data_IF_119567961510
#
_entry.id   IF_119567961510
#
_cell.length_a   1.000
_cell.length_b   1.000
_cell.length_c   1.000
_cell.angle_alpha   90.00
_cell.angle_beta   90.00
_cell.angle_gamma   90.00
#
_symmetry.space_group_name_H-M   'P 1'
#
loop_
_entity.id
_entity.type
_entity.pdbx_description
1 polymer ?
#
# COMPACT_ATOMS: atom_id res chain seq x y z
N UNK A 1 -51.02 11.34 12.80
CA UNK A 1 -49.83 12.50 11.40
C UNK A 1 -49.04 11.30 10.68
N UNK A 2 -49.39 11.79 10.13
CA UNK A 2 -48.54 11.16 8.64
C UNK A 2 -46.61 11.42 9.01
N UNK A 3 -46.15 10.34 8.80
CA UNK A 3 -44.68 10.38 8.34
C UNK A 3 -44.03 11.54 7.18
N UNK A 4 -43.37 12.53 8.09
CA UNK A 4 -42.92 13.37 7.24
C UNK A 4 -42.35 13.27 5.84
N UNK A 5 -42.01 12.00 5.56
CA UNK A 5 -41.23 10.83 4.48
C UNK A 5 -42.49 11.15 3.51
N UNK A 6 -43.61 11.40 3.88
CA UNK A 6 -44.84 11.07 2.67
C UNK A 6 -45.04 12.78 2.52
N UNK A 7 -44.02 13.10 2.80
CA UNK A 7 -44.63 14.70 2.08
C UNK A 7 -43.53 14.73 0.87
N UNK A 8 -43.94 14.99 -0.35
CA UNK A 8 -43.43 15.59 -1.86
C UNK A 8 -42.03 16.46 -1.28
N UNK A 9 -41.31 16.12 -2.03
CA UNK A 9 -39.69 16.95 -1.70
C UNK A 9 -39.00 17.24 -0.73
N UNK A 10 -39.78 16.04 0.41
CA UNK A 10 -39.06 16.02 1.99
C UNK A 10 -37.29 15.74 1.69
N UNK A 11 -36.43 15.29 1.26
CA UNK A 11 -35.35 15.22 0.65
C UNK A 11 -34.92 16.50 0.49
N UNK A 12 -35.26 17.65 0.07
CA UNK A 12 -34.70 19.44 0.28
C UNK A 12 -34.29 19.51 1.68
N UNK A 13 -35.31 19.29 2.29
CA UNK A 13 -35.26 19.67 3.64
C UNK A 13 -34.40 19.35 4.72
N UNK A 14 -34.62 17.73 4.37
CA UNK A 14 -33.95 16.87 5.42
C UNK A 14 -32.70 16.04 5.12
N UNK A 15 -31.69 15.94 5.76
CA UNK A 15 -30.67 15.34 5.36
C UNK A 15 -30.08 13.64 5.96
N UNK A 16 -30.33 12.91 4.73
CA UNK A 16 -30.65 11.08 5.14
C UNK A 16 -29.32 10.16 4.78
N UNK A 17 -28.30 10.80 4.43
CA UNK A 17 -27.36 10.17 4.34
C UNK A 17 -26.09 10.24 5.70
N UNK A 18 -27.16 9.73 6.86
CA UNK A 18 -26.42 9.38 8.24
C UNK A 18 -24.77 8.92 8.25
N UNK A 19 -24.64 7.43 6.87
CA UNK A 19 -23.65 7.09 7.28
C UNK A 19 -22.49 7.57 6.82
N UNK A 20 -22.63 8.83 5.75
CA UNK A 20 -21.91 9.42 5.38
C UNK A 20 -21.60 10.48 6.23
N UNK A 21 -22.12 11.50 7.15
CA UNK A 21 -22.38 12.16 7.65
C UNK A 21 -21.48 11.19 8.99
N UNK A 22 -22.04 10.18 9.30
CA UNK A 22 -21.18 9.43 10.63
C UNK A 22 -19.89 9.18 10.07
N UNK A 23 -19.45 8.84 9.17
CA UNK A 23 -18.07 8.29 8.71
C UNK A 23 -17.09 9.41 8.23
N UNK A 24 -17.38 10.60 8.00
CA UNK A 24 -17.29 12.05 8.40
C UNK A 24 -16.70 12.69 9.22
N UNK A 25 -17.57 12.37 10.69
CA UNK A 25 -17.38 13.00 11.70
C UNK A 25 -16.66 11.95 12.63
N UNK A 26 -17.17 10.44 12.80
CA UNK A 26 -16.18 9.69 13.92
C UNK A 26 -14.55 9.64 13.84
N UNK A 27 -14.62 9.70 11.96
CA UNK A 27 -13.15 9.35 11.45
C UNK A 27 -12.34 8.24 11.69
N UNK A 28 -12.35 6.90 10.96
CA UNK A 28 -11.58 5.67 11.14
C UNK A 28 -10.21 6.01 10.67
N UNK A 29 -9.28 6.53 10.69
CA UNK A 29 -8.08 7.05 9.86
C UNK A 29 -6.98 5.63 9.70
N UNK A 30 -6.88 4.73 10.74
CA UNK A 30 -6.02 3.80 10.74
C UNK A 30 -6.92 2.40 9.64
N UNK A 31 -8.07 1.86 9.96
CA UNK A 31 -9.08 1.19 8.78
C UNK A 31 -8.73 2.10 7.58
N UNK A 32 -8.98 3.17 7.73
CA UNK A 32 -9.27 3.59 6.47
C UNK A 32 -7.94 3.33 5.35
N UNK A 33 -6.97 3.98 5.91
CA UNK A 33 -5.58 3.49 5.63
C UNK A 33 -5.12 2.64 5.27
N UNK A 34 -5.93 1.17 5.70
CA UNK A 34 -5.45 0.04 5.58
C UNK A 34 -6.29 -0.46 4.28
N UNK A 35 -7.77 -0.37 4.23
CA UNK A 35 -8.20 -0.28 3.20
C UNK A 35 -8.07 0.51 1.81
N UNK A 36 -7.37 2.15 1.82
CA UNK A 36 -7.09 2.36 1.22
C UNK A 36 -5.95 1.65 0.26
N UNK A 37 -5.15 1.07 1.41
CA UNK A 37 -3.76 0.56 1.05
C UNK A 37 -3.88 -0.68 -0.04
N UNK A 38 -4.61 -1.74 0.53
CA UNK A 38 -5.31 -2.91 -0.36
C UNK A 38 -6.13 -2.39 -1.91
N UNK A 39 -7.10 -1.49 -1.45
CA UNK A 39 -7.67 -0.84 -2.58
C UNK A 39 -7.34 0.35 -3.08
N UNK A 40 -5.86 0.48 -3.61
CA UNK A 40 -5.30 1.91 -3.90
C UNK A 40 -5.74 1.99 -5.16
N UNK A 41 -5.95 1.14 -6.28
CA UNK A 41 -7.04 1.32 -7.31
C UNK A 41 -8.38 2.42 -7.55
N UNK A 42 -8.98 2.15 -6.28
CA UNK A 42 -10.06 2.84 -6.50
C UNK A 42 -9.78 4.34 -6.26
N UNK A 43 -8.79 4.74 -5.36
CA UNK A 43 -8.46 5.96 -5.13
C UNK A 43 -7.81 6.54 -6.23
N UNK A 44 -6.47 5.69 -6.62
CA UNK A 44 -5.48 7.08 -7.71
C UNK A 44 -6.13 5.96 -8.92
N UNK A 45 -7.22 5.63 -9.42
CA UNK A 45 -7.75 5.68 -10.67
C UNK A 45 -7.11 5.43 -11.58
N UNK A 46 -5.63 5.21 -11.79
CA UNK A 46 -5.10 5.08 -12.81
C UNK A 46 -5.17 4.32 -14.07
N UNK A 47 -5.25 4.21 -15.32
CA UNK A 47 -5.46 3.02 -16.50
C UNK A 47 -4.66 1.94 -16.11
N UNK A 48 -3.41 2.04 -15.58
CA UNK A 48 -2.45 0.89 -15.01
C UNK A 48 -3.00 0.25 -14.08
N UNK A 49 -3.82 0.14 -13.20
CA UNK A 49 -3.86 -0.57 -12.11
C UNK A 49 -5.70 -0.63 -12.03
N UNK A 50 -5.97 -0.10 -12.84
CA UNK A 50 -7.69 -0.41 -12.41
C UNK A 50 -8.03 -1.95 -12.88
N UNK A 51 -7.46 -2.22 -13.34
CA UNK A 51 -7.67 -3.86 -13.97
C UNK A 51 -7.34 -5.19 -13.10
N UNK A 52 -6.68 -4.44 -11.75
CA UNK A 52 -6.00 -5.27 -11.34
C UNK A 52 -6.54 -6.24 -10.09
N UNK A 53 -7.39 -5.95 -9.65
CA UNK A 53 -8.58 -6.22 -8.73
C UNK A 53 -7.84 -6.89 -7.81
N UNK A 54 -6.91 -6.02 -7.10
CA UNK A 54 -6.06 -6.68 -5.97
C UNK A 54 -4.73 -7.36 -6.21
N UNK A 55 -4.36 -7.98 -7.59
CA UNK A 55 -3.10 -8.80 -7.51
C UNK A 55 -2.37 -7.80 -7.62
N UNK A 56 -0.67 -8.17 -7.19
CA UNK A 56 0.31 -7.84 -7.46
C UNK A 56 0.54 -6.95 -8.56
N UNK A 57 0.78 -5.64 -8.91
CA UNK A 57 1.42 -5.52 -10.41
C UNK A 57 2.69 -4.53 -10.12
N UNK A 58 3.61 -4.50 -11.19
CA UNK A 58 4.59 -3.94 -11.18
C UNK A 58 4.67 -2.75 -11.37
N UNK A 59 3.25 -1.70 -11.64
CA UNK A 59 2.98 -0.21 -11.78
C UNK A 59 2.19 -0.24 -10.77
N UNK A 60 2.28 -0.99 -9.67
CA UNK A 60 1.35 -0.25 -8.12
C UNK A 60 2.52 0.34 -7.18
N UNK A 61 1.83 1.35 -6.46
CA UNK A 61 2.82 1.93 -5.30
C UNK A 61 3.22 1.24 -4.46
N UNK A 62 5.04 1.42 -4.40
CA UNK A 62 5.44 0.77 -3.37
C UNK A 62 4.62 0.30 -2.04
N UNK A 63 4.50 0.89 -1.21
CA UNK A 63 3.45 1.13 -0.13
C UNK A 63 2.36 -0.07 -0.04
N UNK A 64 1.93 -0.02 -0.77
CA UNK A 64 0.64 -0.41 -1.72
C UNK A 64 1.29 -2.41 -1.35
N UNK A 65 2.62 -2.56 -2.27
CA UNK A 65 3.04 -3.73 -2.46
C UNK A 65 3.53 -4.62 -1.29
N UNK A 66 4.25 -2.98 -0.82
CA UNK A 66 4.75 -3.78 1.12
C UNK A 66 3.67 -4.54 1.83
N UNK A 67 2.49 -3.47 1.80
CA UNK A 67 1.55 -3.67 2.56
C UNK A 67 0.63 -5.11 2.05
N UNK A 68 0.33 -5.31 1.16
CA UNK A 68 -0.03 -6.54 0.70
C UNK A 68 0.68 -7.86 0.88
N UNK A 69 1.90 -7.51 0.60
CA UNK A 69 2.82 -8.28 1.52
C UNK A 69 3.07 -9.11 2.62
N UNK A 70 2.95 -7.94 3.36
CA UNK A 70 2.70 -8.05 4.90
C UNK A 70 1.46 -8.68 5.32
N UNK A 71 0.22 -8.85 4.53
CA UNK A 71 -0.90 -9.42 4.81
C UNK A 71 -0.67 -10.99 4.87
N UNK A 72 0.27 -11.20 4.08
CA UNK A 72 0.90 -12.79 3.97
C UNK A 72 1.64 -13.62 5.44
N UNK A 73 2.31 -12.40 5.80
CA UNK A 73 2.49 -12.92 7.26
C UNK A 73 1.72 -12.80 8.64
N UNK A 74 1.67 -13.54 9.58
CA UNK A 74 1.20 -13.49 10.56
C UNK A 74 1.71 -11.87 11.24
N UNK A 75 1.52 -11.98 12.37
CA UNK A 75 1.73 -10.99 13.41
C UNK A 75 3.12 -10.29 13.44
N UNK A 76 3.87 -11.02 13.53
CA UNK A 76 5.37 -11.11 13.89
C UNK A 76 5.88 -11.93 12.32
N UNK A 77 6.31 -10.30 11.57
CA UNK A 77 6.85 -10.22 10.08
C UNK A 77 8.66 -10.60 10.30
N UNK A 78 9.19 -11.76 9.59
CA UNK A 78 10.77 -11.45 9.64
C UNK A 78 11.15 -10.56 8.60
N UNK A 79 11.89 -9.74 8.88
CA UNK A 79 12.50 -8.78 7.76
C UNK A 79 13.46 -9.16 6.72
N UNK A 80 13.97 -9.72 6.84
CA UNK A 80 15.09 -10.73 6.07
C UNK A 80 14.21 -11.75 4.45
N UNK A 81 13.02 -12.16 6.09
CA UNK A 81 12.00 -12.70 4.24
C UNK A 81 10.99 -11.81 3.91
N UNK A 82 10.31 -10.64 4.29
CA UNK A 82 9.65 -9.62 3.70
C UNK A 82 10.54 -9.38 2.74
N UNK A 83 11.57 -8.88 3.17
CA UNK A 83 12.47 -7.86 2.18
C UNK A 83 12.41 -9.02 0.58
N UNK A 84 13.02 -10.06 0.84
CA UNK A 84 13.19 -11.15 -0.29
C UNK A 84 11.78 -11.35 -0.61
N UNK A 85 10.86 -11.23 -0.29
CA UNK A 85 9.18 -11.14 -1.15
C UNK A 85 9.42 -10.51 -1.77
N UNK A 86 9.79 -8.82 -1.10
CA UNK A 86 9.46 -7.45 -1.95
C UNK A 86 10.41 -7.70 -3.11
N UNK A 87 11.85 -7.89 -2.80
CA UNK A 87 12.53 -8.04 -4.09
C UNK A 87 11.95 -8.73 -5.21
N UNK A 88 11.69 -9.76 -5.26
CA UNK A 88 10.93 -10.44 -5.96
C UNK A 88 9.89 -10.17 -6.46
N UNK A 89 8.92 -9.22 -5.94
CA UNK A 89 7.88 -8.91 -6.50
C UNK A 89 8.02 -7.64 -7.07
N UNK A 90 9.14 -6.71 -7.40
CA UNK A 90 9.80 -5.44 -7.98
C UNK A 90 10.69 -6.04 -8.94
N UNK A 91 10.96 -7.48 -8.50
CA UNK A 91 12.06 -8.09 -9.58
C UNK A 91 11.07 -8.63 -10.99
N UNK A 92 10.19 -9.47 -10.78
CA UNK A 92 9.14 -9.69 -11.84
C UNK A 92 8.49 -8.86 -12.71
N UNK A 93 8.16 -7.55 -12.34
CA UNK A 93 8.32 -6.17 -13.00
C UNK A 93 9.11 -5.61 -13.67
N UNK A 94 10.11 -6.19 -13.12
CA UNK A 94 11.79 -5.48 -14.12
C UNK A 94 11.41 -5.99 -15.46
N UNK A 95 11.26 -7.22 -16.25
CA UNK A 95 11.56 -7.64 -16.75
C UNK A 95 10.81 -6.80 -18.54
N UNK A 96 9.77 -5.64 -17.86
CA UNK A 96 9.15 -5.17 -18.82
C UNK A 96 10.05 -3.62 -18.92
N UNK A 97 10.33 -3.13 -17.58
CA UNK A 97 10.77 -1.86 -17.99
C UNK A 97 12.61 -1.43 -18.40
N UNK A 98 13.18 -3.29 -17.94
CA UNK A 98 14.56 -3.09 -18.60
C UNK A 98 14.45 -2.90 -20.04
N UNK A 99 13.76 -3.55 -20.76
CA UNK A 99 13.62 -3.20 -22.28
C UNK A 99 13.38 -1.90 -22.99
N UNK A 100 12.68 -1.45 -22.33
CA UNK A 100 12.63 0.76 -22.17
C UNK A 100 13.60 1.15 -21.98
N UNK A 101 14.27 0.92 -20.86
CA UNK A 101 15.67 1.67 -20.43
C UNK A 101 16.77 1.41 -21.41
N UNK A 102 16.78 -0.12 -21.77
CA UNK A 102 18.08 -0.68 -22.65
C UNK A 102 18.26 0.47 -23.84
N UNK A 103 17.21 0.75 -24.20
CA UNK A 103 16.74 1.41 -25.52
C UNK A 103 16.97 3.39 -24.96
N UNK A 104 17.52 3.41 -23.83
CA UNK A 104 17.68 5.09 -23.73
C UNK A 104 18.87 5.35 -22.61
N UNK A 105 20.04 4.62 -22.78
CA UNK A 105 21.22 5.23 -21.77
C UNK A 105 22.26 4.44 -22.46
N UNK A 106 23.34 5.36 -23.68
CA UNK A 106 24.65 4.99 -23.68
C UNK A 106 25.40 6.00 -22.94
N UNK A 107 25.60 5.68 -21.95
CA UNK A 107 26.74 6.12 -20.54
C UNK A 107 27.61 5.07 -20.21
N UNK A 108 28.89 5.35 -20.67
CA UNK A 108 29.80 4.34 -19.64
C UNK A 108 29.67 5.00 -17.89
N UNK A 109 29.48 3.94 -17.12
CA UNK A 109 29.97 4.38 -15.77
C UNK A 109 30.33 2.99 -15.64
N UNK A 110 31.65 2.85 -15.10
CA UNK A 110 32.30 1.96 -14.60
C UNK A 110 32.26 1.21 -13.39
N UNK A 111 30.79 1.29 -12.63
CA UNK A 111 30.30 0.50 -11.29
C UNK A 111 29.34 -0.37 -11.85
N UNK A 112 29.39 -1.90 -11.07
CA UNK A 112 29.20 -2.62 -11.46
C UNK A 112 27.03 -2.72 -11.29
N UNK A 113 26.74 -2.82 -12.08
CA UNK A 113 25.14 -2.08 -12.21
C UNK A 113 23.83 -3.10 -11.30
N UNK A 114 24.52 -4.57 -10.90
CA UNK A 114 23.96 -5.23 -10.23
C UNK A 114 23.79 -4.69 -8.48
N UNK A 115 25.17 -3.95 -8.52
CA UNK A 115 25.48 -4.13 -6.44
C UNK A 115 24.05 -2.33 -6.47
N UNK A 116 24.22 -1.30 -7.46
CA UNK A 116 23.81 -0.15 -7.45
C UNK A 116 22.29 -0.51 -7.52
N UNK A 117 21.46 -1.73 -8.24
CA UNK A 117 20.50 -1.31 -8.72
C UNK A 117 19.92 -2.63 -6.69
N UNK A 118 20.70 -2.97 -6.03
CA UNK A 118 20.32 -4.34 -5.05
C UNK A 118 20.20 -2.89 -3.69
N UNK A 119 21.28 -1.66 -3.56
CA UNK A 119 21.29 -0.79 -2.59
C UNK A 119 20.06 0.02 -2.84
N UNK A 120 19.40 0.54 -4.19
CA UNK A 120 18.19 1.07 -3.80
C UNK A 120 16.87 0.25 -4.09
N UNK A 121 17.02 -0.84 -3.77
CA UNK A 121 15.50 -1.56 -3.64
C UNK A 121 15.68 -1.97 -2.14
N UNK A 122 17.05 -1.90 -1.58
CA UNK A 122 17.11 -1.92 -0.15
C UNK A 122 16.81 -0.59 0.45
N UNK A 123 16.87 0.72 0.09
CA UNK A 123 16.47 2.09 0.18
C UNK A 123 14.99 2.45 0.64
N UNK A 124 14.61 1.66 -0.79
CA UNK A 124 12.86 1.92 -0.62
C UNK A 124 12.18 0.73 0.00
N UNK A 125 12.87 -0.35 0.36
CA UNK A 125 12.08 -1.36 1.52
C UNK A 125 12.27 -0.29 2.66
N UNK A 126 13.34 -0.07 3.33
CA UNK A 126 13.44 0.67 4.40
C UNK A 126 12.88 2.16 4.27
N UNK A 127 12.61 2.41 3.41
CA UNK A 127 11.75 3.86 3.44
C UNK A 127 10.19 3.29 3.48
N UNK A 128 9.82 2.20 3.29
CA UNK A 128 8.50 2.05 2.96
C UNK A 128 8.08 1.43 4.32
N UNK A 129 8.67 0.72 4.96
CA UNK A 129 9.14 0.30 6.44
C UNK A 129 8.64 1.05 7.26
N UNK A 130 9.26 2.56 7.10
CA UNK A 130 9.10 3.64 8.11
C UNK A 130 7.83 4.15 7.90
N UNK A 131 7.79 4.49 6.31
CA UNK A 131 6.37 5.46 6.17
C UNK A 131 5.28 4.10 6.87
N UNK A 132 5.37 2.76 6.70
CA UNK A 132 4.23 1.72 7.15
C UNK A 132 4.33 1.56 9.41
N UNK A 133 5.50 2.07 9.84
CA UNK A 133 5.24 2.89 10.80
C UNK A 133 5.00 3.66 11.43
N UNK A 134 5.58 4.53 10.60
CA UNK A 134 4.52 6.41 11.12
C UNK A 134 2.89 6.06 10.59
N UNK A 135 2.79 5.72 9.53
CA UNK A 135 1.21 5.46 9.75
C UNK A 135 0.37 4.47 10.45
N UNK A 136 1.09 4.05 11.76
CA UNK A 136 0.88 3.03 12.99
C UNK A 136 0.06 1.55 12.40
N UNK A 137 0.58 1.47 11.24
CA UNK A 137 0.53 -0.70 10.12
C UNK A 137 1.34 -1.43 10.96
N UNK A 138 2.60 -0.89 11.24
CA UNK A 138 3.48 -1.92 12.02
C UNK A 138 4.34 -0.97 13.23
N UNK A 139 5.24 -1.87 14.08
CA UNK A 139 5.78 -1.46 14.94
C UNK A 139 7.18 -2.66 14.80
N UNK A 140 7.83 -2.04 15.03
CA UNK A 140 9.32 -2.14 15.30
C UNK A 140 9.58 -2.74 16.22
N UNK A 141 10.13 -4.37 16.67
CA UNK A 141 10.13 -4.99 17.56
C UNK A 141 11.14 -4.42 18.26
N UNK A 142 11.20 -5.07 19.25
CA UNK A 142 12.09 -4.40 20.61
C UNK A 142 14.13 -5.36 20.66
N UNK A 143 14.66 -4.63 21.17
CA UNK A 143 15.73 -4.73 21.06
C UNK A 143 16.12 -6.27 21.54
N UNK A 144 15.45 -6.88 21.54
CA UNK A 144 15.65 -8.54 21.81
C UNK A 144 15.44 -9.28 20.42
N UNK A 145 14.91 -9.02 19.31
CA UNK A 145 14.39 -9.61 18.47
C UNK A 145 14.78 -7.97 16.85
N UNK A 146 15.69 -7.78 16.40
CA UNK A 146 15.71 -6.54 16.09
C UNK A 146 15.35 -7.28 14.42
N UNK A 147 15.52 -8.22 14.19
CA UNK A 147 14.83 -8.81 12.76
C UNK A 147 13.45 -9.22 12.54
N UNK A 148 13.07 -8.90 13.46
CA UNK A 148 11.20 -8.72 13.29
C UNK A 148 10.66 -7.31 13.29
N UNK A 149 9.47 -7.01 12.68
CA UNK A 149 8.77 -6.38 13.03
C UNK A 149 7.31 -7.10 13.32
N UNK A 150 6.38 -5.82 14.02
CA UNK A 150 5.00 -6.76 14.56
C UNK A 150 4.29 -5.78 13.61
N UNK A 151 2.75 -6.48 13.23
CA UNK A 151 2.28 -5.91 12.33
C UNK A 151 1.22 -5.89 13.57
N UNK A 152 0.24 -4.63 13.36
CA UNK A 152 -0.26 -3.91 14.56
C UNK A 152 -1.90 -3.62 14.54
N UNK A 153 -2.22 -3.82 12.83
CA UNK A 153 -3.75 -3.33 12.34
C UNK A 153 -3.65 -4.65 11.47
N UNK A 154 -4.84 -4.87 12.30
CA UNK A 154 -5.72 -6.30 11.67
C UNK A 154 -7.31 -6.23 11.51
N UNK A 155 -8.31 -6.70 10.84
CA UNK A 155 -9.27 -6.92 10.50
C UNK A 155 -10.03 -6.48 9.66
N UNK A 156 -9.19 -6.11 8.03
CA UNK A 156 -9.65 -5.81 6.63
C UNK A 156 -10.20 -6.66 6.03
#
# INVERSE_FOLDING_TARGET
MHPLECMPFHELIYFKDVDNLQSALIGDLRRRTQIDLLNFYKILKCGCCSNSGGTLSPSMHVISIMYMLAQEHGDLINLYNWFQSFKSSISSSRKKWLKKLASLKKRKDNTNPQNNSEALIQARFCRVVMELQITGLLRMSSKRRPDYVQRVAFGV
#
